data_IF_142942957018
#
_entry.id   IF_142942957018
#
_cell.length_a   1.000
_cell.length_b   1.000
_cell.length_c   1.000
_cell.angle_alpha   90.00
_cell.angle_beta   90.00
_cell.angle_gamma   90.00
#
_symmetry.space_group_name_H-M   'P 1'
#
loop_
_entity.id
_entity.type
_entity.pdbx_description
1 polymer ?
#
# COMPACT_ATOMS: atom_id res chain seq x y z
N UNK A 1 27.40 14.69 -15.77
CA UNK A 1 27.63 14.65 -14.29
C UNK A 1 27.13 13.49 -13.95
N UNK A 2 27.07 12.91 -12.60
CA UNK A 2 26.49 11.34 -12.23
C UNK A 2 25.97 12.01 -11.02
N UNK A 3 24.59 11.75 -10.26
CA UNK A 3 24.34 11.90 -9.15
C UNK A 3 23.09 10.76 -8.74
N UNK A 4 23.09 10.56 -7.36
CA UNK A 4 22.41 9.42 -6.60
C UNK A 4 21.19 10.45 -6.04
N UNK A 5 20.19 10.05 -6.40
CA UNK A 5 18.97 10.50 -6.00
C UNK A 5 18.40 9.53 -4.82
N UNK A 6 17.75 9.77 -3.44
CA UNK A 6 17.66 8.49 -2.64
C UNK A 6 16.12 8.82 -1.76
N UNK A 7 14.98 8.19 -1.95
CA UNK A 7 14.32 8.51 -1.70
C UNK A 7 13.05 7.17 -0.33
N UNK A 8 12.84 7.69 0.88
CA UNK A 8 12.30 6.74 1.39
C UNK A 8 10.80 7.11 1.64
N UNK A 9 9.59 5.92 1.80
CA UNK A 9 8.39 6.29 1.98
C UNK A 9 8.22 6.07 3.13
N UNK A 10 7.40 6.33 4.22
CA UNK A 10 6.63 5.92 5.44
C UNK A 10 5.79 5.98 6.25
N UNK A 11 4.39 6.05 6.61
CA UNK A 11 3.43 6.18 7.03
C UNK A 11 3.79 7.00 8.50
N UNK A 12 3.04 7.78 8.57
CA UNK A 12 2.64 8.70 9.66
C UNK A 12 2.29 10.06 9.80
N UNK A 13 1.80 10.68 10.81
CA UNK A 13 0.84 11.30 11.10
C UNK A 13 1.79 13.18 10.72
N UNK A 14 0.96 13.50 9.42
CA UNK A 14 0.82 14.39 8.58
C UNK A 14 0.48 16.20 8.99
N UNK A 15 1.59 16.84 9.69
CA UNK A 15 1.11 17.86 10.33
C UNK A 15 0.53 18.87 8.71
N UNK A 16 -0.48 19.49 9.55
CA UNK A 16 -1.85 20.25 8.40
C UNK A 16 -1.00 21.43 7.87
N UNK A 17 0.13 21.26 7.77
CA UNK A 17 0.53 22.73 6.92
C UNK A 17 1.96 22.23 5.90
N UNK A 18 1.73 22.67 4.87
CA UNK A 18 2.88 22.31 3.87
C UNK A 18 1.90 23.32 2.61
N UNK A 19 2.81 23.52 1.51
CA UNK A 19 2.47 24.58 0.24
C UNK A 19 1.96 23.02 -0.96
N UNK A 20 0.63 22.81 -1.40
CA UNK A 20 0.91 22.22 -2.44
C UNK A 20 1.61 22.26 -3.38
N UNK A 21 2.17 21.02 -4.16
CA UNK A 21 3.08 20.87 -5.37
C UNK A 21 2.48 20.66 -6.20
N UNK A 22 1.88 21.44 -7.45
CA UNK A 22 1.69 20.91 -8.62
C UNK A 22 1.98 19.95 -9.68
N UNK A 23 1.90 18.85 -9.87
CA UNK A 23 2.87 17.89 -10.64
C UNK A 23 3.48 18.71 -11.92
N UNK A 24 4.59 18.78 -12.15
CA UNK A 24 5.71 19.87 -12.95
C UNK A 24 4.95 18.74 -14.35
N UNK A 25 4.92 19.62 -15.52
CA UNK A 25 4.24 18.95 -16.85
C UNK A 25 4.94 18.40 -17.94
N UNK A 26 5.21 17.24 -18.59
CA UNK A 26 6.27 17.30 -19.80
C UNK A 26 6.31 18.43 -20.55
N UNK A 27 6.73 19.11 -20.93
CA UNK A 27 6.42 19.55 -22.18
C UNK A 27 5.89 19.32 -23.36
N UNK A 28 6.19 18.42 -23.90
CA UNK A 28 5.89 17.27 -25.20
C UNK A 28 4.76 16.24 -24.89
N UNK A 29 3.90 16.19 -23.90
CA UNK A 29 2.77 15.42 -24.08
C UNK A 29 1.21 15.95 -23.80
N UNK A 30 0.52 15.33 -24.61
CA UNK A 30 -1.01 15.28 -24.59
C UNK A 30 -1.68 15.77 -23.34
N UNK A 31 -2.60 16.29 -22.88
CA UNK A 31 -2.92 17.51 -21.96
C UNK A 31 -4.11 16.82 -20.77
N UNK A 32 -3.50 15.57 -19.64
CA UNK A 32 -4.64 14.04 -19.36
C UNK A 32 -3.84 14.61 -17.33
N UNK A 33 -2.96 14.82 -17.28
CA UNK A 33 -2.30 14.73 -15.96
C UNK A 33 -3.23 15.74 -14.83
N UNK A 34 -3.20 16.43 -14.64
CA UNK A 34 -3.73 17.46 -13.72
C UNK A 34 -4.33 17.31 -12.10
N UNK A 35 -5.69 15.98 -12.72
CA UNK A 35 -6.29 15.79 -11.24
C UNK A 35 -6.46 14.61 -11.03
N UNK A 36 -5.66 14.00 -11.70
CA UNK A 36 -5.38 12.62 -10.97
C UNK A 36 -3.76 12.23 -9.95
N UNK A 37 -2.90 12.81 -10.20
CA UNK A 37 -1.36 12.71 -9.30
C UNK A 37 -1.77 12.89 -8.19
N UNK A 38 -1.72 12.16 -7.15
CA UNK A 38 -1.62 12.19 -5.67
C UNK A 38 -1.68 13.42 -5.09
N UNK A 39 -1.87 14.54 -4.74
CA UNK A 39 -1.74 15.70 -4.16
C UNK A 39 -0.26 15.55 -3.16
N UNK A 40 0.48 16.50 -3.41
CA UNK A 40 1.69 16.41 -3.10
C UNK A 40 2.01 17.70 -2.30
N UNK A 41 2.81 17.72 -1.28
CA UNK A 41 2.87 18.78 0.05
C UNK A 41 4.36 18.66 -0.18
N UNK A 42 4.67 20.03 -0.25
CA UNK A 42 6.61 19.97 0.13
C UNK A 42 6.43 20.42 1.70
N UNK A 43 6.40 20.28 2.69
CA UNK A 43 6.18 20.50 4.21
C UNK A 43 7.78 21.13 4.30
N UNK A 44 8.90 21.05 3.89
CA UNK A 44 10.20 21.38 4.51
C UNK A 44 11.13 20.74 3.14
N UNK A 45 11.71 22.02 2.97
CA UNK A 45 13.61 22.26 2.28
C UNK A 45 14.66 22.37 3.23
N UNK A 46 15.21 21.15 3.82
CA UNK A 46 16.13 21.76 4.52
C UNK A 46 17.19 21.67 2.97
N UNK A 47 18.45 21.82 3.60
CA UNK A 47 19.78 22.06 2.56
C UNK A 47 20.41 20.93 1.81
N UNK A 48 19.92 19.53 2.72
CA UNK A 48 20.37 18.40 1.80
C UNK A 48 19.17 17.59 1.87
N UNK A 49 18.38 17.92 2.23
CA UNK A 49 17.17 16.84 2.43
C UNK A 49 15.29 17.64 2.13
N UNK A 50 14.77 17.02 0.68
CA UNK A 50 13.22 17.26 0.67
C UNK A 50 12.57 16.64 1.27
N UNK A 51 11.65 17.13 2.08
CA UNK A 51 10.64 16.48 2.86
C UNK A 51 9.01 16.96 2.26
N UNK A 52 8.80 15.57 1.58
CA UNK A 52 7.08 16.04 1.06
C UNK A 52 6.35 14.87 1.53
N UNK A 53 4.51 15.19 1.15
CA UNK A 53 3.85 13.98 1.89
C UNK A 53 2.64 14.05 0.97
N UNK A 54 2.44 12.62 1.01
CA UNK A 54 1.35 12.41 -0.18
C UNK A 54 0.42 12.02 0.93
N UNK A 55 -1.08 12.43 0.56
CA UNK A 55 -2.27 11.63 1.08
C UNK A 55 -2.47 10.45 1.07
N UNK A 56 -3.20 9.89 1.49
CA UNK A 56 -3.39 10.13 3.22
C UNK A 56 -2.13 9.78 3.79
N UNK A 57 -1.57 10.50 4.94
CA UNK A 57 -0.76 10.03 5.63
C UNK A 57 0.67 9.31 5.62
N UNK A 58 1.58 9.68 4.81
CA UNK A 58 2.83 8.97 3.58
C UNK A 58 3.66 10.23 4.01
N UNK A 59 5.05 9.87 4.31
CA UNK A 59 6.22 11.05 4.02
C UNK A 59 6.98 10.21 3.13
N UNK A 60 7.36 11.19 2.50
CA UNK A 60 8.66 10.99 1.20
C UNK A 60 9.61 12.18 1.74
N UNK A 61 11.03 11.34 2.27
CA UNK A 61 12.26 11.69 2.57
C UNK A 61 12.95 11.99 1.51
N UNK A 62 13.80 12.67 0.61
CA UNK A 62 14.48 13.09 -0.62
C UNK A 62 15.85 13.25 -0.16
N UNK A 63 16.81 12.83 -0.68
CA UNK A 63 18.46 13.61 -1.01
C UNK A 63 19.02 13.00 -2.26
N UNK A 64 19.88 14.24 -2.30
CA UNK A 64 20.32 14.03 -3.74
C UNK A 64 22.02 14.52 -3.43
N UNK A 65 23.09 13.12 -4.03
CA UNK A 65 24.20 13.23 -3.92
C UNK A 65 25.06 13.08 -5.17
N UNK A 66 25.72 14.30 -5.54
CA UNK A 66 26.56 14.01 -6.94
C UNK A 66 27.79 12.85 -6.82
N UNK A 67 27.91 11.90 -7.42
CA UNK A 67 29.46 11.08 -7.53
C UNK A 67 30.21 11.26 -8.62
N UNK A 68 31.07 10.31 -8.60
CA UNK A 68 32.19 10.66 -9.69
C UNK A 68 31.89 9.36 -10.49
N UNK A 69 31.57 8.18 -10.08
CA UNK A 69 30.99 6.71 -10.61
C UNK A 69 29.87 5.97 -9.91
N UNK A 70 28.38 6.03 -10.53
CA UNK A 70 27.83 5.12 -9.78
C UNK A 70 27.88 3.74 -9.90
N UNK A 71 28.64 3.64 -10.81
CA UNK A 71 29.33 1.71 -10.80
C UNK A 71 29.97 1.06 -9.86
N UNK A 72 30.60 2.09 -8.95
CA UNK A 72 31.71 2.00 -8.39
C UNK A 72 31.09 1.11 -6.50
N UNK A 73 31.73 0.74 -5.57
CA UNK A 73 31.39 -0.08 -4.29
C UNK A 73 31.12 1.06 -3.63
N UNK A 74 31.51 2.20 -3.48
CA UNK A 74 31.57 3.36 -2.62
C UNK A 74 30.09 4.24 -2.97
N UNK A 75 30.04 4.08 -4.21
CA UNK A 75 28.72 4.73 -4.53
C UNK A 75 27.40 3.40 -3.73
N UNK A 76 27.41 2.28 -4.02
CA UNK A 76 26.53 1.21 -3.14
C UNK A 76 26.64 1.56 -1.93
N UNK A 77 27.48 1.54 -1.33
CA UNK A 77 27.93 1.61 0.20
C UNK A 77 26.90 3.25 0.48
N UNK A 78 27.51 4.13 -0.50
CA UNK A 78 27.07 5.41 -0.16
C UNK A 78 25.17 5.77 -0.06
N UNK A 79 24.74 4.88 -1.29
CA UNK A 79 23.15 4.69 -1.51
C UNK A 79 23.11 4.00 -0.32
N UNK A 80 23.40 3.44 0.54
CA UNK A 80 22.93 2.64 2.16
C UNK A 80 22.88 3.35 2.78
N UNK A 81 23.92 4.33 3.35
CA UNK A 81 23.94 5.50 4.00
C UNK A 81 23.15 6.44 3.40
N UNK A 82 22.82 7.39 2.53
CA UNK A 82 21.59 8.16 2.39
C UNK A 82 20.30 7.83 2.47
N UNK A 83 20.11 6.33 2.40
CA UNK A 83 18.76 5.30 2.43
C UNK A 83 18.73 5.24 4.64
N UNK A 84 19.53 5.02 4.49
CA UNK A 84 19.76 5.71 6.41
C UNK A 84 19.53 6.56 6.89
N UNK A 85 20.01 7.66 6.30
CA UNK A 85 19.34 9.12 6.85
C UNK A 85 18.31 9.63 6.37
N UNK A 86 17.63 9.12 5.60
CA UNK A 86 16.27 9.47 5.18
C UNK A 86 15.56 8.62 6.12
N UNK A 87 15.74 7.51 6.54
CA UNK A 87 14.84 6.79 7.52
C UNK A 87 15.41 7.25 8.83
N UNK A 88 15.85 7.79 9.36
CA UNK A 88 16.27 8.47 10.35
C UNK A 88 15.57 9.86 10.27
N UNK A 89 15.56 10.48 9.34
CA UNK A 89 15.22 12.11 9.08
C UNK A 89 13.11 11.35 9.18
N UNK A 90 13.17 10.70 8.52
CA UNK A 90 11.52 10.01 8.46
C UNK A 90 10.39 10.09 10.03
N UNK A 91 11.57 9.12 10.77
CA UNK A 91 11.64 9.05 11.91
C UNK A 91 11.51 10.18 12.91
N UNK A 92 12.64 11.20 12.77
CA UNK A 92 12.29 12.72 13.50
C UNK A 92 10.87 13.31 13.41
N UNK A 93 10.17 13.14 12.21
CA UNK A 93 9.33 13.81 12.00
C UNK A 93 7.76 12.69 12.19
N UNK A 94 8.28 11.48 12.64
CA UNK A 94 7.27 11.12 13.46
C UNK A 94 6.58 9.27 12.48
N UNK A 95 7.12 9.33 11.32
CA UNK A 95 6.92 8.07 10.41
C UNK A 95 7.41 6.88 10.99
N UNK A 96 5.99 5.78 10.79
CA UNK A 96 6.51 5.02 11.25
C UNK A 96 6.97 4.07 10.25
N UNK A 97 8.85 3.92 10.65
CA UNK A 97 9.77 2.66 9.72
C UNK A 97 9.56 1.34 9.63
N UNK A 98 8.86 0.82 10.20
CA UNK A 98 8.40 -0.54 10.16
C UNK A 98 7.81 -0.86 9.13
N UNK A 99 7.46 -0.13 8.61
CA UNK A 99 6.87 0.09 7.13
C UNK A 99 7.32 1.08 6.11
N UNK A 100 8.48 0.60 5.46
CA UNK A 100 8.70 1.67 4.67
C UNK A 100 9.32 0.90 3.28
N UNK A 101 9.64 2.25 2.18
CA UNK A 101 9.61 1.81 0.77
C UNK A 101 10.78 2.15 0.75
N UNK A 102 12.33 2.30 0.28
CA UNK A 102 13.03 2.69 -0.12
C UNK A 102 13.33 2.23 -1.39
N UNK A 103 14.49 3.47 -2.24
CA UNK A 103 14.34 3.35 -3.69
C UNK A 103 15.46 4.90 -4.21
N UNK A 104 16.63 4.15 -4.64
CA UNK A 104 17.61 4.88 -5.15
C UNK A 104 17.81 4.64 -6.51
N UNK A 105 17.99 6.06 -7.35
CA UNK A 105 17.80 6.44 -8.56
C UNK A 105 19.39 6.99 -9.03
N UNK A 106 19.77 6.31 -9.64
CA UNK A 106 21.11 6.98 -10.28
C UNK A 106 21.13 7.69 -11.31
N UNK A 107 21.03 9.27 -11.41
CA UNK A 107 21.11 9.77 -12.85
C UNK A 107 22.21 10.09 -13.50
N UNK A 108 22.55 10.04 -14.94
CA UNK A 108 23.85 10.39 -15.47
C UNK A 108 23.22 11.47 -16.72
N UNK A 109 23.74 12.33 -16.15
CA UNK A 109 23.65 13.61 -16.79
C UNK A 109 24.26 14.26 -18.33
N UNK A 110 24.33 15.22 -19.49
CA UNK A 110 25.67 15.14 -19.79
C UNK A 110 26.26 14.34 -20.71
N UNK A 111 26.17 13.27 -20.96
CA UNK A 111 27.00 11.78 -21.39
C UNK A 111 26.99 12.09 -22.62
N UNK A 112 28.45 11.50 -23.69
CA UNK A 112 28.11 11.41 -24.91
C UNK A 112 27.49 9.84 -25.59
N UNK A 113 26.75 9.75 -26.75
CA UNK A 113 26.47 8.56 -26.83
C UNK A 113 27.54 7.06 -26.98
N UNK A 114 28.53 7.97 -26.95
CA UNK A 114 29.97 6.63 -26.76
C UNK A 114 29.91 6.04 -25.79
N UNK A 115 29.92 7.18 -24.40
CA UNK A 115 29.48 6.93 -23.01
C UNK A 115 28.30 5.65 -22.49
N UNK A 116 27.37 6.04 -23.51
CA UNK A 116 26.25 5.21 -22.91
C UNK A 116 26.73 4.01 -23.43
N UNK A 117 26.97 3.64 -25.13
CA UNK A 117 27.32 2.29 -24.97
C UNK A 117 27.99 2.13 -24.58
N UNK A 118 29.58 2.14 -24.05
CA UNK A 118 30.41 1.86 -23.30
C UNK A 118 29.98 1.56 -22.00
N UNK A 119 28.89 2.41 -20.98
CA UNK A 119 28.14 1.85 -19.66
C UNK A 119 27.54 0.31 -19.76
N UNK A 120 26.71 0.56 -20.87
CA UNK A 120 25.49 -0.29 -21.69
C UNK A 120 25.98 -1.92 -21.85
N UNK A 121 27.63 -1.83 -22.26
CA UNK A 121 28.57 -2.98 -22.90
C UNK A 121 29.17 -3.92 -21.39
N UNK A 122 29.35 -2.55 -20.22
CA UNK A 122 29.92 -3.89 -18.80
C UNK A 122 28.71 -3.00 -17.95
N UNK A 123 27.54 -3.87 -18.27
CA UNK A 123 26.44 -3.56 -16.96
C UNK A 123 26.45 -4.08 -15.70
N UNK A 124 27.39 -4.80 -15.35
CA UNK A 124 27.75 -5.42 -14.04
C UNK A 124 27.57 -4.36 -13.00
N UNK A 125 28.48 -3.39 -12.92
CA UNK A 125 28.65 -2.37 -11.83
C UNK A 125 26.94 -1.60 -11.75
N UNK A 126 26.90 -1.40 -12.79
CA UNK A 126 25.22 -0.83 -12.79
C UNK A 126 24.14 -1.86 -11.96
N UNK A 127 24.28 -3.30 -12.65
CA UNK A 127 23.04 -4.30 -11.79
C UNK A 127 23.44 -4.44 -10.15
N UNK A 128 25.17 -4.50 -10.10
CA UNK A 128 24.80 -4.11 -8.33
C UNK A 128 24.66 -3.13 -7.47
N UNK A 129 24.36 -2.10 -8.59
CA UNK A 129 23.80 -0.81 -7.83
C UNK A 129 22.35 -0.95 -7.45
N UNK A 130 22.00 -1.49 -8.71
CA UNK A 130 20.43 -1.56 -8.81
C UNK A 130 19.63 -2.23 -7.84
N UNK A 131 20.14 -3.18 -7.58
CA UNK A 131 19.95 -4.44 -6.63
C UNK A 131 20.65 -4.30 -5.33
N UNK A 132 21.28 -2.88 -4.49
CA UNK A 132 22.59 -3.00 -3.63
C UNK A 132 22.99 -4.61 -3.58
N UNK A 133 24.08 -4.72 -4.07
CA UNK A 133 24.60 -5.99 -3.86
C UNK A 133 26.13 -5.68 -4.28
N UNK A 134 26.98 -5.95 -3.27
CA UNK A 134 28.20 -5.47 -3.76
C UNK A 134 29.47 -6.90 -3.48
N UNK A 135 28.68 -7.83 -4.86
CA UNK A 135 29.43 -9.10 -5.45
C UNK A 135 28.90 -9.19 -6.72
N UNK A 136 29.59 -9.72 -7.61
CA UNK A 136 29.82 -10.38 -8.47
C UNK A 136 28.29 -11.07 -8.72
N UNK A 137 27.25 -10.27 -9.43
CA UNK A 137 26.16 -11.08 -10.05
C UNK A 137 26.49 -11.93 -10.80
N UNK A 138 25.53 -13.17 -11.33
CA UNK A 138 25.71 -14.63 -12.26
C UNK A 138 25.44 -13.47 -13.60
N UNK A 139 25.71 -13.68 -14.76
CA UNK A 139 25.51 -13.19 -15.85
C UNK A 139 23.90 -13.22 -16.70
N UNK A 140 23.49 -14.71 -16.32
CA UNK A 140 21.79 -14.50 -16.42
C UNK A 140 20.78 -13.27 -15.56
N UNK A 141 21.45 -13.08 -14.30
CA UNK A 141 20.77 -11.98 -13.64
C UNK A 141 20.76 -10.55 -14.14
N UNK A 142 22.15 -10.51 -14.73
CA UNK A 142 22.61 -9.43 -15.17
C UNK A 142 21.79 -8.86 -16.67
N UNK A 143 21.58 -9.79 -17.36
CA UNK A 143 21.02 -9.84 -18.49
C UNK A 143 19.49 -9.66 -18.13
N UNK A 144 18.52 -10.51 -17.16
CA UNK A 144 17.68 -10.54 -16.65
C UNK A 144 16.97 -9.14 -16.37
N UNK A 145 17.98 -8.29 -15.43
CA UNK A 145 17.45 -7.07 -15.04
C UNK A 145 18.02 -5.76 -16.43
N UNK A 146 19.01 -6.64 -17.37
CA UNK A 146 19.28 -5.13 -18.25
C UNK A 146 17.43 -5.81 -19.27
N UNK A 147 16.95 -6.74 -19.10
CA UNK A 147 15.91 -6.65 -20.25
C UNK A 147 14.84 -5.75 -19.60
N UNK A 148 14.59 -5.02 -18.38
CA UNK A 148 13.74 -4.42 -17.70
C UNK A 148 14.29 -2.71 -18.24
N UNK A 149 14.31 -2.56 -19.28
CA UNK A 149 14.50 -1.11 -19.67
C UNK A 149 13.47 -0.22 -20.96
N UNK A 150 13.69 0.80 -20.81
CA UNK A 150 12.71 1.60 -21.76
C UNK A 150 13.71 2.54 -22.41
N UNK A 151 13.80 2.80 -23.37
CA UNK A 151 14.21 3.34 -24.74
C UNK A 151 13.56 4.29 -25.20
N UNK A 152 13.09 5.56 -25.24
CA UNK A 152 12.55 6.42 -26.41
C UNK A 152 13.01 7.31 -27.32
N UNK A 153 14.02 8.08 -26.89
CA UNK A 153 14.89 9.10 -28.03
C UNK A 153 15.80 7.44 -28.18
N UNK A 154 17.01 8.29 -28.62
CA UNK A 154 18.26 7.41 -29.04
C UNK A 154 19.46 8.15 -27.97
N UNK A 155 18.79 9.22 -27.13
CA UNK A 155 20.22 9.60 -26.37
C UNK A 155 19.46 9.39 -24.82
N UNK A 156 18.13 8.87 -24.43
CA UNK A 156 17.49 8.05 -23.11
C UNK A 156 17.40 6.15 -23.51
N UNK A 157 17.18 6.59 -21.58
CA UNK A 157 17.57 5.29 -21.24
C UNK A 157 17.18 4.95 -20.06
N UNK A 158 16.48 4.40 -19.37
CA UNK A 158 15.74 4.16 -18.37
C UNK A 158 15.66 2.66 -17.96
N UNK A 159 16.47 2.27 -16.74
CA UNK A 159 16.42 1.05 -16.60
C UNK A 159 15.66 0.83 -14.96
N UNK A 160 14.97 -0.07 -14.76
CA UNK A 160 14.34 -0.30 -13.82
C UNK A 160 14.04 -1.73 -12.99
N UNK A 161 14.46 -1.69 -11.54
CA UNK A 161 14.53 -2.49 -10.55
C UNK A 161 14.01 -2.82 -9.09
N UNK A 162 13.87 -3.26 -8.70
CA UNK A 162 13.22 -3.45 -7.03
C UNK A 162 13.69 -2.13 -6.17
N UNK A 163 14.91 -2.13 -5.97
CA UNK A 163 15.73 -1.59 -5.21
C UNK A 163 16.22 -0.32 -5.47
N UNK A 164 16.22 -0.31 -7.18
CA UNK A 164 16.77 1.11 -7.90
C UNK A 164 16.67 1.29 -9.06
N UNK A 165 16.81 2.44 -9.90
CA UNK A 165 16.43 2.47 -11.59
C UNK A 165 17.99 3.68 -11.73
N UNK A 166 18.35 3.26 -13.00
CA UNK A 166 19.02 4.42 -13.43
C UNK A 166 18.56 5.13 -14.70
N UNK A 167 18.54 6.30 -14.82
CA UNK A 167 18.04 7.06 -16.04
C UNK A 167 19.23 7.92 -16.02
N UNK A 168 19.95 7.91 -18.04
CA UNK A 168 20.49 8.38 -18.31
C UNK A 168 19.60 9.37 -19.57
N UNK A 169 19.95 10.92 -18.98
CA UNK A 169 18.89 11.61 -19.69
C UNK A 169 20.05 12.95 -20.05
N UNK A 170 20.04 13.38 -21.64
CA UNK A 170 21.15 14.19 -22.06
C UNK A 170 20.95 15.52 -22.42
N UNK A 171 19.73 16.09 -21.94
CA UNK A 171 18.98 17.21 -21.43
C UNK A 171 18.93 17.99 -20.12
N UNK A 172 18.73 16.90 -19.64
CA UNK A 172 18.40 16.92 -17.83
C UNK A 172 16.70 17.55 -17.12
N UNK A 173 15.64 17.67 -19.08
CA UNK A 173 14.50 18.16 -18.53
C UNK A 173 13.97 17.57 -18.33
N UNK A 174 13.66 15.95 -17.83
CA UNK A 174 12.60 14.84 -17.92
C UNK A 174 13.10 14.54 -16.74
N UNK A 175 14.58 14.55 -15.73
CA UNK A 175 14.61 13.86 -14.83
C UNK A 175 13.63 13.87 -13.57
N UNK A 176 13.41 14.90 -13.27
CA UNK A 176 12.33 15.59 -12.24
C UNK A 176 11.18 14.78 -12.38
N UNK A 177 10.66 14.41 -13.36
CA UNK A 177 9.56 13.94 -14.13
C UNK A 177 9.28 12.45 -13.84
N UNK A 178 10.46 12.11 -14.23
CA UNK A 178 11.04 10.34 -14.17
C UNK A 178 10.86 9.66 -12.71
N UNK A 179 11.56 10.81 -11.90
CA UNK A 179 11.58 10.70 -10.84
C UNK A 179 10.36 10.68 -9.52
N UNK A 180 10.02 11.67 -9.96
CA UNK A 180 8.37 12.15 -9.51
C UNK A 180 7.38 10.40 -9.81
N UNK A 181 7.33 10.26 -11.15
CA UNK A 181 6.72 8.60 -11.29
C UNK A 181 7.00 7.84 -10.56
N UNK A 182 8.41 7.45 -10.33
CA UNK A 182 8.73 6.28 -9.60
C UNK A 182 8.46 6.29 -8.30
N UNK A 183 8.61 7.57 -7.66
CA UNK A 183 7.85 8.23 -6.25
C UNK A 183 6.76 7.48 -6.14
N UNK A 184 5.82 7.94 -6.85
CA UNK A 184 3.98 7.30 -7.24
C UNK A 184 4.33 5.97 -6.85
N UNK A 185 4.71 5.22 -7.88
CA UNK A 185 5.05 3.82 -8.10
C UNK A 185 5.43 3.15 -6.72
N UNK A 186 6.43 3.63 -5.90
CA UNK A 186 6.87 2.83 -5.13
C UNK A 186 5.83 3.63 -3.23
N UNK A 187 5.12 4.74 -4.03
CA UNK A 187 4.05 5.30 -2.83
C UNK A 187 2.90 4.16 -2.97
N UNK A 188 2.26 3.57 -3.78
CA UNK A 188 1.25 2.81 -4.19
C UNK A 188 1.40 1.07 -3.70
N UNK A 189 3.01 0.84 -3.85
CA UNK A 189 3.39 -0.13 -3.34
C UNK A 189 3.00 -0.32 -1.86
N UNK A 190 3.99 0.94 -1.49
CA UNK A 190 3.51 1.36 0.01
C UNK A 190 2.58 1.00 0.71
N UNK A 191 1.34 1.85 0.07
CA UNK A 191 -0.61 1.68 0.35
C UNK A 191 -0.89 0.39 0.04
N UNK A 192 -0.52 -0.38 -0.94
CA UNK A 192 -0.65 -1.88 -0.97
C UNK A 192 -0.67 -2.85 -0.11
N UNK A 193 1.16 -2.55 0.77
CA UNK A 193 2.19 -3.87 1.96
C UNK A 193 0.77 -2.98 3.41
N UNK A 194 0.72 -1.45 3.43
CA UNK A 194 -0.02 -1.32 4.47
C UNK A 194 -1.80 -1.91 4.74
N UNK A 195 -2.21 -1.60 3.11
CA UNK A 195 -3.69 -2.56 3.20
C UNK A 195 -3.44 -4.03 3.77
N UNK A 196 -2.27 -4.44 2.86
CA UNK A 196 -2.49 -5.74 3.43
C UNK A 196 -2.22 -6.12 4.67
N UNK A 197 -1.09 -5.48 5.37
CA UNK A 197 -0.58 -5.67 7.15
C UNK A 197 -2.28 -5.57 7.73
N UNK A 198 -3.02 -4.33 7.47
CA UNK A 198 -4.51 -3.79 8.04
C UNK A 198 -5.03 -5.23 7.89
N UNK A 199 -5.61 -5.84 6.46
CA UNK A 199 -5.88 -6.84 6.38
C UNK A 199 -5.86 -7.82 7.58
N UNK A 200 -4.64 -8.05 7.08
CA UNK A 200 -4.00 -9.48 8.05
C UNK A 200 -4.72 -9.18 9.67
N UNK A 201 -4.12 -8.07 10.04
CA UNK A 201 -4.34 -7.63 11.67
C UNK A 201 -5.97 -7.65 11.65
N UNK A 202 -6.86 -7.53 11.21
CA UNK A 202 -8.24 -8.24 11.23
C UNK A 202 -8.19 -9.46 10.94
N UNK A 203 -8.01 -10.43 9.94
CA UNK A 203 -8.45 -11.38 9.82
C UNK A 203 -7.96 -12.40 11.18
N UNK A 204 -6.88 -11.92 11.97
CA UNK A 204 -6.46 -12.78 12.92
C UNK A 204 -7.45 -12.39 14.18
N UNK A 205 -7.84 -11.23 14.26
CA UNK A 205 -8.90 -11.00 15.39
C UNK A 205 -10.05 -11.47 14.55
N UNK A 206 -10.45 -11.75 14.07
CA UNK A 206 -11.50 -12.42 13.32
C UNK A 206 -12.05 -13.90 13.85
N UNK A 207 -10.60 -14.19 13.43
CA UNK A 207 -10.50 -16.34 14.20
C UNK A 207 -10.58 -16.17 15.33
N UNK A 208 -9.87 -14.95 16.27
CA UNK A 208 -9.73 -14.87 17.90
C UNK A 208 -11.20 -14.78 18.19
N UNK A 209 -12.19 -13.90 17.33
CA UNK A 209 -13.72 -14.08 18.18
C UNK A 209 -14.12 -15.19 17.96
N UNK A 210 -14.37 -15.90 16.83
CA UNK A 210 -14.47 -17.43 16.23
C UNK A 210 -14.37 -18.45 17.37
N UNK A 211 -13.23 -18.47 18.01
CA UNK A 211 -13.24 -19.71 18.53
C UNK A 211 -13.33 -18.83 20.08
N UNK A 212 -13.42 -18.17 20.74
CA UNK A 212 -14.07 -17.70 22.03
C UNK A 212 -15.77 -17.91 21.74
N UNK A 213 -16.37 -18.09 20.83
CA UNK A 213 -17.68 -18.38 20.48
C UNK A 213 -18.30 -19.44 21.12
N UNK A 214 -17.12 -20.34 20.82
CA UNK A 214 -17.72 -22.24 21.10
C UNK A 214 -17.70 -22.35 22.84
N UNK A 215 -17.30 -21.36 23.26
CA UNK A 215 -17.27 -21.59 25.01
C UNK A 215 -18.60 -20.78 25.84
N UNK A 216 -18.92 -19.85 25.48
CA UNK A 216 -20.42 -19.07 25.77
C UNK A 216 -20.80 -18.51 25.14
N UNK A 217 -22.53 -19.40 25.22
CA UNK A 217 -23.22 -18.96 23.82
C UNK A 217 -24.37 -17.84 24.52
N UNK A 218 -24.65 -17.76 25.40
CA UNK A 218 -25.85 -17.19 26.49
C UNK A 218 -25.66 -15.36 26.78
N UNK A 219 -24.20 -15.47 26.62
CA UNK A 219 -24.21 -13.59 27.58
C UNK A 219 -23.17 -12.76 26.13
N UNK A 220 -23.59 -12.89 24.91
CA UNK A 220 -22.71 -12.10 24.92
C UNK A 220 -23.04 -11.65 22.94
N UNK A 221 -24.18 -11.66 22.89
CA UNK A 221 -25.04 -11.18 21.35
C UNK A 221 -24.41 -9.59 21.38
N UNK A 222 -24.71 -8.58 22.42
CA UNK A 222 -24.43 -7.16 21.51
C UNK A 222 -22.98 -6.73 21.81
N UNK A 223 -22.11 -7.75 22.08
CA UNK A 223 -20.72 -7.66 21.39
C UNK A 223 -20.43 -8.26 20.26
N UNK A 224 -20.78 -9.12 19.77
CA UNK A 224 -20.80 -9.79 18.79
C UNK A 224 -21.50 -8.68 17.73
N UNK A 225 -22.50 -8.25 17.92
CA UNK A 225 -23.39 -7.31 17.28
C UNK A 225 -22.23 -6.19 17.19
N UNK A 226 -21.93 -5.89 17.57
CA UNK A 226 -20.56 -4.50 17.92
C UNK A 226 -19.49 -4.79 17.09
N UNK A 227 -18.94 -6.19 17.39
CA UNK A 227 -17.72 -6.67 16.64
C UNK A 227 -18.00 -6.58 15.20
N UNK A 228 -19.09 -7.14 14.82
CA UNK A 228 -20.05 -7.42 13.15
C UNK A 228 -19.88 -6.01 12.92
N UNK A 229 -20.53 -4.83 13.25
CA UNK A 229 -20.20 -3.45 12.69
C UNK A 229 -18.95 -2.65 12.47
N UNK A 230 -18.40 -3.14 13.17
CA UNK A 230 -16.79 -2.89 12.98
C UNK A 230 -16.10 -3.59 12.18
N UNK A 231 -16.28 -5.00 11.36
CA UNK A 231 -15.62 -5.52 10.58
C UNK A 231 -16.33 -4.87 9.28
N UNK A 232 -17.57 -4.98 9.02
CA UNK A 232 -18.50 -4.17 8.05
C UNK A 232 -17.32 -3.01 7.68
N UNK A 233 -17.78 -1.89 8.98
CA UNK A 233 -17.34 -0.59 8.67
C UNK A 233 -15.89 -0.68 8.03
N UNK A 234 -15.13 -1.62 8.68
CA UNK A 234 -13.43 -1.81 8.25
C UNK A 234 -13.19 -2.21 6.87
N UNK A 235 -14.16 -3.15 6.33
CA UNK A 235 -14.02 -3.98 5.13
C UNK A 235 -14.10 -2.76 4.01
N UNK A 236 -15.59 -2.39 4.30
CA UNK A 236 -16.12 -1.11 3.36
C UNK A 236 -15.04 0.17 3.09
N UNK A 237 -14.51 0.50 4.28
CA UNK A 237 -13.08 1.09 3.80
C UNK A 237 -12.14 1.07 3.24
N UNK A 238 -11.08 -0.52 3.53
CA UNK A 238 -10.66 -1.07 3.02
C UNK A 238 -10.97 -1.41 1.35
N UNK A 239 -12.29 -1.27 0.96
CA UNK A 239 -12.62 -1.55 -0.52
C UNK A 239 -11.99 -0.08 -1.04
N UNK A 240 -13.26 0.97 -0.45
CA UNK A 240 -12.74 2.75 -0.84
C UNK A 240 -11.52 2.93 -0.93
N UNK A 241 -10.73 2.30 -0.22
CA UNK A 241 -9.25 2.61 -0.32
C UNK A 241 -8.32 1.91 -0.89
N UNK A 242 -9.06 0.46 -1.68
CA UNK A 242 -8.14 0.02 -2.82
C UNK A 242 -8.62 0.51 -3.82
N UNK A 243 -9.84 1.16 -4.15
CA UNK A 243 -10.55 1.81 -5.20
C UNK A 243 -9.81 3.05 -5.16
N UNK A 244 -8.92 3.88 -4.41
CA UNK A 244 -8.69 5.11 -4.42
C UNK A 244 -7.53 4.59 -5.14
N UNK A 245 -6.78 3.68 -4.69
CA UNK A 245 -5.03 3.62 -5.17
C UNK A 245 -5.68 3.06 -6.75
N UNK A 246 -6.13 2.89 -6.79
CA UNK A 246 -6.65 1.90 -8.62
C UNK A 246 -6.85 3.66 -9.33
N UNK A 247 -7.76 4.35 -8.38
CA UNK A 247 -7.73 5.47 -9.54
C UNK A 247 -6.67 6.70 -9.67
N UNK A 248 -5.76 6.44 -9.12
CA UNK A 248 -4.85 7.51 -8.94
C UNK A 248 -3.67 6.96 -10.31
N UNK A 249 -3.83 5.70 -10.87
CA UNK A 249 -3.24 5.46 -11.90
C UNK A 249 -4.02 5.74 -13.11
N UNK A 250 -5.19 5.93 -13.11
CA UNK A 250 -6.47 5.65 -14.78
C UNK A 250 -5.73 6.74 -15.47
N UNK A 251 -5.31 7.81 -15.25
CA UNK A 251 -4.49 9.18 -15.76
C UNK A 251 -3.36 9.72 -15.71
N UNK A 252 -2.44 8.80 -16.17
CA UNK A 252 -1.21 9.57 -16.99
C UNK A 252 -0.95 9.69 -18.15
N UNK A 253 -0.65 10.68 -18.57
CA UNK A 253 -0.86 11.78 -19.32
C UNK A 253 -0.37 11.79 -21.04
N UNK A 254 0.80 10.67 -20.65
CA UNK A 254 1.34 10.55 -21.91
C UNK A 254 2.00 9.26 -22.28
N UNK A 255 2.25 9.14 -23.58
CA UNK A 255 2.82 7.32 -23.54
C UNK A 255 4.07 7.13 -23.20
N UNK A 256 5.05 8.26 -23.05
CA UNK A 256 6.17 7.69 -22.02
C UNK A 256 6.03 6.99 -20.79
N UNK A 257 5.59 8.42 -19.86
CA UNK A 257 5.27 8.35 -18.14
C UNK A 257 4.59 6.63 -18.62
N UNK A 258 3.41 6.44 -19.42
CA UNK A 258 2.57 5.60 -19.12
C UNK A 258 3.33 3.95 -19.38
N UNK A 259 4.47 4.06 -20.52
CA UNK A 259 5.32 2.51 -20.61
C UNK A 259 6.16 2.53 -19.65
N UNK A 260 6.87 3.92 -18.72
CA UNK A 260 7.89 3.98 -17.71
C UNK A 260 7.00 3.49 -16.26
N UNK A 261 5.81 3.71 -16.07
CA UNK A 261 4.99 3.39 -15.14
C UNK A 261 4.66 2.11 -15.23
N UNK A 262 4.71 1.41 -16.61
CA UNK A 262 3.77 -0.52 -16.79
C UNK A 262 4.98 -0.61 -16.31
N UNK A 263 6.23 -0.22 -16.73
CA UNK A 263 7.74 -0.79 -16.35
C UNK A 263 7.72 -1.67 -15.06
N UNK A 264 7.56 0.01 -13.85
CA UNK A 264 7.54 0.52 -12.93
C UNK A 264 6.73 -0.55 -12.18
N UNK A 265 5.18 -0.90 -12.37
CA UNK A 265 4.66 -1.31 -12.00
C UNK A 265 4.49 -2.84 -11.90
N UNK A 266 5.22 -3.41 -13.06
CA UNK A 266 5.27 -4.61 -13.17
C UNK A 266 6.72 -5.10 -12.50
N UNK A 267 7.59 -4.39 -12.23
CA UNK A 267 8.84 -4.69 -11.57
C UNK A 267 8.40 -4.34 -10.30
N UNK A 268 7.81 -3.98 -9.47
CA UNK A 268 6.75 -4.10 -8.10
C UNK A 268 5.94 -4.73 -8.20
N UNK A 269 5.42 -5.45 -9.23
CA UNK A 269 4.58 -6.37 -8.82
C UNK A 269 3.02 -6.02 -8.14
N UNK A 270 2.22 -4.35 -8.65
CA UNK A 270 1.41 -4.27 -8.20
C UNK A 270 0.36 -4.86 -8.53
N UNK A 271 -0.13 -5.30 -9.31
CA UNK A 271 -0.60 -6.28 -9.77
C UNK A 271 -1.33 -7.87 -9.10
N UNK A 272 -0.11 -8.61 -8.90
CA UNK A 272 0.04 -9.48 -7.48
C UNK A 272 -0.40 -9.15 -6.20
N UNK A 273 0.39 -7.79 -5.72
CA UNK A 273 -0.46 -7.24 -4.25
C UNK A 273 -1.74 -6.55 -4.79
N UNK A 274 -2.36 -6.42 -5.44
CA UNK A 274 -3.77 -6.00 -5.91
C UNK A 274 -4.53 -7.49 -5.73
N UNK A 275 -4.61 -8.46 -6.26
CA UNK A 275 -4.50 -9.33 -6.45
C UNK A 275 -4.92 -10.72 -5.03
N UNK A 276 -3.80 -10.13 -4.49
CA UNK A 276 -3.86 -10.77 -2.69
C UNK A 276 -4.68 -10.31 -1.90
N UNK A 277 -4.66 -8.27 -2.06
CA UNK A 277 -5.55 -7.89 -0.98
C UNK A 277 -6.97 -8.06 -1.59
N UNK A 278 -7.49 -8.29 -2.98
CA UNK A 278 -8.53 -8.57 -2.98
C UNK A 278 -9.12 -9.89 -2.19
N UNK A 279 -8.25 -11.01 -2.95
CA UNK A 279 -8.31 -12.41 -1.85
C UNK A 279 -8.77 -12.23 -0.56
N UNK A 280 -8.03 -11.46 0.04
CA UNK A 280 -8.19 -11.09 1.64
C UNK A 280 -9.43 -10.77 1.66
N UNK A 281 -9.87 -9.53 1.27
CA UNK A 281 -11.08 -9.10 1.42
C UNK A 281 -12.27 -10.04 1.17
N UNK A 282 -12.23 -10.99 0.12
CA UNK A 282 -13.15 -11.64 0.04
C UNK A 282 -13.32 -12.61 0.92
N UNK A 283 -11.65 -13.18 1.78
CA UNK A 283 -11.92 -14.13 2.72
C UNK A 283 -12.74 -13.84 3.86
N UNK A 284 -12.63 -12.11 4.08
CA UNK A 284 -12.72 -11.72 5.24
C UNK A 284 -14.82 -11.55 5.11
N UNK A 285 -15.42 -11.30 3.89
CA UNK A 285 -16.79 -11.83 3.48
C UNK A 285 -17.20 -13.25 3.68
N UNK A 286 -16.40 -14.29 3.18
CA UNK A 286 -16.94 -15.60 3.25
C UNK A 286 -17.01 -15.77 4.91
N UNK A 287 -15.84 -15.24 5.62
CA UNK A 287 -15.66 -15.89 7.25
C UNK A 287 -16.94 -15.20 7.99
N UNK A 288 -16.91 -14.07 7.57
CA UNK A 288 -18.26 -13.11 7.87
C UNK A 288 -19.50 -13.81 7.39
N UNK A 289 -20.07 -14.20 6.12
CA UNK A 289 -21.13 -15.17 5.89
C UNK A 289 -21.47 -16.17 6.82
N UNK A 290 -20.36 -16.97 7.36
CA UNK A 290 -20.41 -17.87 7.83
C UNK A 290 -20.61 -17.38 9.41
N UNK A 291 -19.93 -16.83 9.99
CA UNK A 291 -20.82 -16.59 11.13
C UNK A 291 -21.99 -15.55 11.13
N UNK A 292 -22.58 -14.34 10.14
CA UNK A 292 -23.81 -14.15 10.17
C UNK A 292 -25.21 -15.26 9.67
N UNK A 293 -24.94 -16.49 9.56
CA UNK A 293 -25.62 -17.31 9.08
C UNK A 293 -26.12 -18.19 11.11
N UNK A 294 -24.92 -18.45 11.79
CA UNK A 294 -25.17 -19.03 12.83
C UNK A 294 -25.70 -17.58 13.91
N UNK A 295 -25.79 -16.20 13.83
CA UNK A 295 -26.67 -15.69 14.59
C UNK A 295 -27.54 -15.31 14.11
N UNK A 296 -28.02 -15.70 12.74
CA UNK A 296 -29.21 -15.72 12.32
C UNK A 296 -30.66 -17.12 12.73
N UNK A 297 -29.64 -18.16 13.01
CA UNK A 297 -30.42 -18.96 13.31
C UNK A 297 -30.47 -19.17 14.94
N UNK A 298 -29.51 -17.77 15.73
CA UNK A 298 -29.81 -17.68 17.19
C UNK A 298 -31.54 -17.09 17.13
N UNK A 299 -31.33 -15.64 16.89
CA UNK A 299 -32.59 -15.41 17.25
C UNK A 299 -33.88 -15.94 16.80
N UNK A 300 -33.97 -16.64 15.61
CA UNK A 300 -35.36 -17.64 15.06
C UNK A 300 -35.61 -18.51 16.34
N UNK A 301 -34.57 -19.08 17.00
CA UNK A 301 -34.36 -20.22 18.22
C UNK A 301 -35.21 -19.31 19.24
N UNK A 302 -34.52 -18.11 19.60
CA UNK A 302 -35.28 -17.41 20.92
C UNK A 302 -36.85 -16.93 20.45
N UNK A 303 -36.95 -16.92 19.27
CA UNK A 303 -38.64 -16.39 19.01
C UNK A 303 -39.31 -17.67 19.74
N UNK A 304 -38.41 -18.49 18.57
CA UNK A 304 -38.91 -20.18 19.16
C UNK A 304 -39.04 -20.17 20.31
N UNK A 305 -38.35 -20.35 21.22
CA UNK A 305 -38.45 -20.70 22.69
C UNK A 305 -39.17 -19.56 23.92
N UNK A 306 -39.26 -17.96 23.23
CA UNK A 306 -40.08 -17.51 23.45
C UNK A 306 -41.58 -17.68 23.72
N UNK A 307 -41.75 -18.25 21.88
CA UNK A 307 -43.34 -18.63 21.89
C UNK A 307 -43.71 -20.00 23.08
N UNK A 308 -42.66 -21.40 23.07
CA UNK A 308 -42.65 -22.05 23.76
C UNK A 308 -43.13 -21.57 25.43
N UNK A 309 -42.14 -21.02 26.08
CA UNK A 309 -42.36 -20.07 27.50
C UNK A 309 -44.03 -19.00 27.22
N UNK A 310 -43.91 -18.44 26.31
CA UNK A 310 -45.41 -18.08 26.47
C UNK A 310 -46.86 -19.11 26.19
N UNK A 311 -46.86 -20.02 25.78
CA UNK A 311 -47.59 -21.36 25.74
C UNK A 311 -47.50 -21.77 26.60
N UNK A 312 -46.59 -22.18 27.54
CA UNK A 312 -46.48 -22.71 29.33
C UNK A 312 -47.27 -22.05 30.15
N UNK A 313 -47.18 -20.54 29.92
CA UNK A 313 -47.49 -19.32 30.83
C UNK A 313 -48.93 -19.72 30.64
N UNK A 314 -49.65 -19.52 29.49
CA UNK A 314 -51.10 -19.96 28.99
C UNK A 314 -51.52 -21.23 29.66
N UNK A 315 -50.80 -21.93 29.46
CA UNK A 315 -51.56 -23.23 30.41
C UNK A 315 -51.57 -23.15 31.43
N UNK A 316 -50.30 -22.82 32.00
CA UNK A 316 -50.80 -22.81 33.64
C UNK A 316 -51.42 -22.07 34.02
N UNK A 317 -51.98 -20.56 33.34
CA UNK A 317 -53.07 -19.81 33.54
C UNK A 317 -54.26 -20.50 33.95
N UNK A 318 -54.53 -21.28 32.65
CA UNK A 318 -55.61 -22.18 32.46
C UNK A 318 -56.03 -23.13 33.25
N UNK A 319 -55.02 -24.01 33.88
CA UNK A 319 -55.07 -24.41 34.77
C UNK A 319 -55.26 -24.05 36.29
N UNK A 320 -54.68 -22.87 36.68
CA UNK A 320 -55.25 -22.30 37.67
C UNK A 320 -56.60 -22.24 37.44
N UNK A 321 -57.50 -21.44 36.26
CA UNK A 321 -58.90 -21.13 36.47
C UNK A 321 -59.77 -22.23 36.77
N UNK A 322 -59.06 -23.65 36.17
CA UNK A 322 -59.75 -24.94 36.17
C UNK A 322 -60.09 -25.01 37.61
N UNK A 323 -58.39 -25.14 38.07
CA UNK A 323 -58.78 -25.32 39.70
C UNK A 323 -59.79 -24.41 40.21
N UNK A 324 -59.79 -23.64 40.31
CA UNK A 324 -60.49 -22.41 41.32
C UNK A 324 -62.01 -22.64 40.66
N UNK A 325 -62.52 -23.02 39.58
CA UNK A 325 -63.89 -23.33 38.86
C UNK A 325 -63.82 -24.62 39.55
N UNK A 326 -63.45 -25.37 39.80
CA UNK A 326 -63.98 -27.14 40.32
C UNK A 326 -63.68 -26.74 42.18
N UNK A 327 -62.77 -26.24 42.59
CA UNK A 327 -63.05 -25.69 44.02
C UNK A 327 -64.35 -24.87 44.39
N UNK A 328 -64.66 -23.88 43.52
CA UNK A 328 -66.18 -23.69 43.65
C UNK A 328 -67.34 -24.31 43.38
N UNK A 329 -67.06 -25.35 42.60
CA UNK A 329 -68.01 -26.54 42.55
C UNK A 329 -68.47 -27.62 43.24
N UNK A 330 -67.23 -27.65 44.30
CA UNK A 330 -67.09 -28.47 44.91
C UNK A 330 -67.28 -28.05 46.60
N UNK A 331 -67.19 -27.06 46.19
CA UNK A 331 -67.46 -26.42 48.20
C UNK A 331 -68.86 -25.38 48.11
N UNK A 332 -69.48 -25.21 47.50
CA UNK A 332 -71.27 -25.33 46.57
C UNK A 332 -71.68 -26.38 46.30
#
# INVERSE_FOLDING_TARGET
MQKIITFVLAQGKIPHTGGEVSFKKLKRAPHYFGPSVPRQYIIQREDKFVIKAYFPNIFLVETECVVQDVQSDESICLREQLIAACLQKAQEYGADVSLSEDYAIAVIDGYSQQELRDFVGDPSGLVSFLKSERFILHDAEVDHTMRSQLKYAEDDLVIVDWCGACLFESDGEEIEEVVELLQIANFQLLQYRLLDRQLDGRLTAIEQFVQIERQSIFKRNREIARAYREIIDFRIRSIAELDAIEREMKLIGDWYSARLYDLASRKFKLSDWHAVIRRKLESIEDMYSIVSERFSVSKLHFLELLQIILFFVLQVGWFILIYLEFRFYVFH
#
